data_IF_577723762769
#
_entry.id   IF_577723762769
#
_cell.length_a   1.000
_cell.length_b   1.000
_cell.length_c   1.000
_cell.angle_alpha   90.00
_cell.angle_beta   90.00
_cell.angle_gamma   90.00
#
_symmetry.space_group_name_H-M   'P 1'
#
loop_
_entity.id
_entity.type
_entity.pdbx_description
1 polymer ?
#
# COMPACT_ATOMS: atom_id res chain seq x y z
N UNK A 1 3.86 0.14 -0.15
CA UNK A 1 3.94 1.42 -0.65
C UNK A 1 3.78 1.97 -2.08
N UNK A 2 4.92 1.13 -2.96
CA UNK A 2 5.13 1.24 -4.60
C UNK A 2 3.56 1.16 -5.19
N UNK A 3 2.91 0.08 -4.46
CA UNK A 3 1.47 -0.44 -5.60
C UNK A 3 0.56 1.13 -5.24
N UNK A 4 0.19 1.21 -3.92
CA UNK A 4 -0.27 2.54 -3.76
C UNK A 4 -0.26 3.37 -4.22
N UNK A 5 0.86 4.37 -4.70
CA UNK A 5 1.76 5.37 -5.05
C UNK A 5 1.33 5.33 -6.90
N UNK A 6 1.34 3.93 -7.08
CA UNK A 6 1.53 3.95 -8.79
C UNK A 6 -0.33 4.14 -9.14
N UNK A 7 -0.89 3.14 -7.81
CA UNK A 7 -2.38 3.37 -7.94
C UNK A 7 -3.08 4.59 -8.12
N UNK A 8 -2.65 5.26 -6.87
CA UNK A 8 -2.67 7.38 -6.85
C UNK A 8 -2.60 7.82 -8.20
N UNK A 9 -1.53 7.89 -8.99
CA UNK A 9 -0.97 8.25 -9.73
C UNK A 9 -1.85 7.84 -11.11
N UNK A 10 -1.86 6.53 -11.33
CA UNK A 10 -2.84 6.18 -12.56
C UNK A 10 -4.16 6.85 -12.19
N UNK A 11 -5.10 6.67 -11.27
CA UNK A 11 -6.57 7.33 -10.71
C UNK A 11 -6.43 8.57 -11.01
N UNK A 12 -5.62 9.57 -10.64
CA UNK A 12 -5.10 11.36 -10.82
C UNK A 12 -5.56 11.40 -12.15
N UNK A 13 -4.47 10.73 -12.88
CA UNK A 13 -4.28 10.96 -14.36
C UNK A 13 -5.45 11.04 -15.52
N UNK A 14 -6.08 9.75 -14.39
CA UNK A 14 -7.73 9.40 -15.20
C UNK A 14 -8.61 10.53 -14.63
N UNK A 15 -8.83 11.36 -13.97
CA UNK A 15 -9.37 12.58 -13.46
C UNK A 15 -9.97 12.50 -12.31
N UNK A 16 -9.64 11.54 -11.60
CA UNK A 16 -10.24 11.37 -9.88
C UNK A 16 -9.84 12.43 -9.09
N UNK A 17 -10.58 12.64 -8.28
CA UNK A 17 -10.38 13.77 -6.92
C UNK A 17 -9.38 13.02 -6.04
N UNK A 18 -8.41 13.60 -5.51
CA UNK A 18 -7.62 12.91 -4.01
C UNK A 18 -8.60 12.54 -3.28
N UNK A 19 -9.71 13.15 -2.68
CA UNK A 19 -10.54 12.86 -1.74
C UNK A 19 -11.03 11.26 -2.18
N UNK A 20 -11.74 11.12 -3.40
CA UNK A 20 -11.81 10.05 -3.66
C UNK A 20 -11.36 9.04 -4.08
N UNK A 21 -10.21 9.28 -4.69
CA UNK A 21 -8.60 7.98 -4.31
C UNK A 21 -8.36 7.61 -3.07
N UNK A 22 -8.02 8.76 -2.25
CA UNK A 22 -7.75 8.16 -0.99
C UNK A 22 -9.06 7.47 -0.31
N UNK A 23 -10.03 8.13 0.12
CA UNK A 23 -11.35 7.37 0.41
C UNK A 23 -11.44 5.66 0.07
N UNK A 24 -11.42 5.59 -1.36
CA UNK A 24 -11.01 4.23 -1.63
C UNK A 24 -10.11 4.16 -1.26
N UNK A 25 -8.93 4.26 -1.34
CA UNK A 25 -7.47 3.28 -1.58
C UNK A 25 -7.62 3.19 0.40
N UNK A 26 -8.03 4.03 1.40
CA UNK A 26 -7.88 3.47 2.88
C UNK A 26 -8.44 4.46 3.70
N UNK A 27 -9.00 5.27 3.27
CA UNK A 27 -9.11 6.56 4.58
C UNK A 27 -10.92 5.91 4.89
N UNK A 28 -11.74 5.75 4.09
CA UNK A 28 -12.65 4.85 4.51
C UNK A 28 -12.68 3.74 5.77
N UNK A 29 -11.53 2.79 6.08
CA UNK A 29 -11.51 2.48 6.63
C UNK A 29 -11.74 0.97 6.32
N UNK A 30 -12.23 0.84 5.18
CA UNK A 30 -13.01 -0.55 4.60
C UNK A 30 -11.76 -2.11 4.59
N UNK A 31 -10.27 -1.57 4.02
CA UNK A 31 -9.40 -2.05 3.36
C UNK A 31 -9.06 -3.11 4.50
N UNK A 32 -9.11 -1.99 6.19
CA UNK A 32 -8.32 -2.34 7.61
C UNK A 32 -9.64 -3.38 8.32
N UNK A 33 -10.97 -3.19 7.80
CA UNK A 33 -11.66 -4.41 7.98
C UNK A 33 -12.02 -5.42 7.19
N UNK A 34 -11.39 -5.63 6.06
CA UNK A 34 -10.86 -6.75 4.87
C UNK A 34 -10.10 -7.24 5.95
N UNK A 35 -8.63 -6.74 6.36
CA UNK A 35 -7.60 -7.59 6.92
C UNK A 35 -8.07 -8.15 7.78
N UNK A 36 -8.67 -7.20 9.03
CA UNK A 36 -9.38 -8.09 10.13
C UNK A 36 -10.24 -9.49 9.39
N UNK A 37 -11.03 -9.31 8.93
CA UNK A 37 -11.68 -10.04 8.68
C UNK A 37 -10.93 -11.48 7.57
N UNK A 38 -9.79 -11.17 7.21
CA UNK A 38 -9.01 -12.32 6.25
C UNK A 38 -7.82 -13.05 7.33
N UNK A 39 -7.52 -11.80 8.83
CA UNK A 39 -7.30 -12.78 9.63
C UNK A 39 -8.19 -13.62 10.47
N UNK A 40 -8.86 -13.31 10.87
CA UNK A 40 -10.35 -14.53 11.36
C UNK A 40 -10.42 -15.03 10.67
N UNK A 41 -10.95 -15.39 9.01
CA UNK A 41 -11.80 -16.29 8.41
C UNK A 41 -10.53 -16.75 7.18
N UNK A 42 -9.25 -16.07 6.74
CA UNK A 42 -8.77 -16.01 5.78
C UNK A 42 -8.98 -15.91 4.73
N UNK A 43 -7.90 -15.29 3.69
CA UNK A 43 -7.89 -13.94 2.59
C UNK A 43 -9.05 -14.24 1.53
N UNK A 44 -8.72 -15.41 1.24
CA UNK A 44 -10.12 -15.87 0.17
C UNK A 44 -11.47 -16.21 0.60
N UNK A 45 -11.40 -16.54 2.44
CA UNK A 45 -12.83 -16.78 3.14
C UNK A 45 -13.67 -15.24 2.62
N UNK A 46 -13.02 -14.17 3.54
CA UNK A 46 -13.36 -12.95 3.86
C UNK A 46 -14.29 -12.06 2.40
N UNK A 47 -14.08 -12.99 1.50
CA UNK A 47 -14.73 -12.34 0.20
C UNK A 47 -16.60 -12.72 -0.36
N UNK A 48 -17.19 -13.28 0.81
CA UNK A 48 -18.49 -13.52 1.26
C UNK A 48 -19.37 -12.09 2.26
N UNK A 49 -18.24 -11.19 2.40
CA UNK A 49 -18.37 -9.71 2.89
C UNK A 49 -18.57 -9.04 1.72
N UNK A 50 -18.21 -9.06 0.55
CA UNK A 50 -17.88 -8.34 -0.73
C UNK A 50 -19.07 -8.65 -1.49
N UNK A 51 -19.35 -7.53 -1.93
CA UNK A 51 -20.27 -7.75 -3.38
C UNK A 51 -20.14 -8.46 -4.47
N UNK A 52 -21.04 -9.11 -4.90
CA UNK A 52 -20.72 -10.58 -6.16
C UNK A 52 -19.68 -9.75 -7.09
N UNK A 53 -19.82 -8.54 -8.03
CA UNK A 53 -19.19 -7.75 -8.50
C UNK A 53 -17.78 -8.16 -8.39
N UNK A 54 -17.66 -7.54 -7.09
CA UNK A 54 -15.92 -7.34 -6.32
C UNK A 54 -15.62 -8.30 -5.81
N UNK A 55 -16.37 -9.93 -5.49
CA UNK A 55 -15.95 -11.45 -5.41
C UNK A 55 -15.49 -11.66 -6.98
N UNK A 56 -16.61 -12.04 -8.22
CA UNK A 56 -16.09 -11.89 -9.11
C UNK A 56 -14.58 -11.10 -9.64
N UNK A 57 -14.35 -10.06 -9.91
CA UNK A 57 -13.11 -9.52 -9.87
C UNK A 57 -12.04 -10.04 -9.10
N UNK A 58 -11.89 -10.17 -7.99
CA UNK A 58 -10.67 -10.25 -7.00
C UNK A 58 -10.51 -11.41 -7.77
N UNK A 59 -11.42 -12.83 -7.79
CA UNK A 59 -11.04 -14.22 -8.16
C UNK A 59 -10.67 -14.26 -8.93
N UNK A 60 -11.04 -13.82 -10.34
CA UNK A 60 -11.08 -13.90 -11.62
C UNK A 60 -9.29 -13.38 -11.90
N UNK A 61 -8.89 -12.28 -11.46
CA UNK A 61 -7.46 -11.88 -11.36
C UNK A 61 -7.11 -12.71 -10.68
N UNK A 62 -6.92 -13.28 -9.62
CA UNK A 62 -6.76 -14.21 -9.23
C UNK A 62 -6.12 -16.22 -10.13
N UNK A 63 -7.03 -16.04 -10.47
CA UNK A 63 -7.51 -17.26 -11.30
C UNK A 63 -6.28 -16.98 -12.70
N UNK A 64 -6.45 -15.83 -13.51
CA UNK A 64 -5.78 -15.01 -14.57
C UNK A 64 -4.62 -14.55 -14.39
N UNK A 65 -4.15 -13.60 -13.80
CA UNK A 65 -2.81 -13.32 -13.64
C UNK A 65 -1.73 -14.68 -13.04
N UNK A 66 -0.57 -14.62 -13.69
CA UNK A 66 0.78 -15.46 -13.61
C UNK A 66 1.46 -15.17 -12.66
N UNK A 67 1.40 -14.01 -11.78
CA UNK A 67 1.77 -13.70 -10.59
C UNK A 67 3.58 -13.37 -10.93
N UNK A 68 4.03 -13.55 -12.49
CA UNK A 68 5.62 -14.09 -12.25
C UNK A 68 6.68 -12.43 -12.03
N UNK A 69 5.93 -11.80 -11.98
CA UNK A 69 7.12 -10.36 -12.14
C UNK A 69 7.04 -10.17 -10.64
N UNK A 70 5.95 -10.39 -9.87
CA UNK A 70 5.66 -10.29 -8.43
C UNK A 70 6.54 -11.50 -7.69
N UNK A 71 6.72 -12.59 -7.94
CA UNK A 71 7.83 -13.59 -7.44
C UNK A 71 9.01 -13.40 -8.18
N UNK A 72 9.23 -12.99 -8.72
CA UNK A 72 10.99 -12.82 -9.22
C UNK A 72 11.52 -11.59 -8.65
N UNK A 73 10.82 -10.49 -8.28
CA UNK A 73 11.13 -9.38 -7.05
C UNK A 73 11.17 -9.92 -6.03
N UNK A 74 10.03 -10.39 -5.25
CA UNK A 74 10.31 -11.34 -4.04
C UNK A 74 11.77 -12.20 -4.01
N UNK A 75 11.93 -12.91 -4.87
CA UNK A 75 13.09 -13.71 -4.85
C UNK A 75 13.90 -13.41 -4.66
N UNK A 76 14.42 -11.96 -5.76
CA UNK A 76 15.94 -11.57 -5.92
C UNK A 76 15.69 -10.19 -4.43
N UNK A 77 14.86 -10.00 -3.60
CA UNK A 77 14.88 -9.59 -2.77
C UNK A 77 15.76 -10.39 -1.79
N UNK A 78 14.99 -11.56 -1.09
CA UNK A 78 15.04 -12.76 -0.37
C UNK A 78 15.80 -13.33 -0.59
N UNK A 79 16.54 -13.55 -1.76
CA UNK A 79 18.32 -14.20 -1.91
C UNK A 79 19.11 -13.28 -1.78
N UNK A 80 19.40 -11.68 -2.72
CA UNK A 80 20.46 -10.90 -2.78
C UNK A 80 20.20 -10.31 -1.29
N UNK A 81 19.56 -9.66 -0.89
CA UNK A 81 19.82 -8.70 -0.07
C UNK A 81 19.30 -9.49 1.59
N UNK A 82 18.32 -10.39 1.79
CA UNK A 82 17.92 -10.65 2.97
C UNK A 82 18.91 -11.87 3.83
N UNK A 83 18.64 -13.23 2.69
CA UNK A 83 19.87 -14.24 3.32
C UNK A 83 21.18 -14.29 2.68
N UNK A 84 21.56 -13.40 1.64
CA UNK A 84 22.80 -12.98 1.39
C UNK A 84 23.66 -12.31 2.56
N UNK A 85 23.01 -12.14 3.87
CA UNK A 85 23.18 -11.04 4.80
C UNK A 85 23.59 -9.48 4.61
N UNK A 86 23.37 -9.59 3.24
CA UNK A 86 23.96 -8.06 2.54
C UNK A 86 23.33 -6.58 3.41
N UNK A 87 21.98 -7.15 3.51
CA UNK A 87 21.05 -5.82 4.52
C UNK A 87 21.54 -6.31 5.53
N UNK A 88 21.70 -6.92 6.31
CA UNK A 88 22.06 -7.19 7.85
C UNK A 88 23.06 -6.30 8.05
N UNK A 89 24.58 -6.49 7.24
CA UNK A 89 25.46 -6.19 7.00
C UNK A 89 25.78 -4.57 6.67
N UNK A 90 25.36 -4.21 5.71
CA UNK A 90 24.79 -2.39 6.03
C UNK A 90 24.01 -1.85 7.25
N UNK A 91 22.57 -2.51 6.80
CA UNK A 91 21.92 -2.20 8.24
C UNK A 91 22.71 -2.00 9.69
N UNK A 92 23.80 -2.58 10.14
CA UNK A 92 24.12 -2.84 11.30
C UNK A 92 25.32 -1.84 11.74
N UNK A 93 25.55 -1.21 10.68
CA UNK A 93 26.14 0.74 10.45
C UNK A 93 25.02 1.03 10.82
N UNK A 94 25.08 1.53 12.25
CA UNK A 94 23.74 2.27 12.63
C UNK A 94 23.69 4.12 12.23
N UNK A 95 25.30 4.54 11.77
CA UNK A 95 24.85 5.94 11.65
C UNK A 95 24.42 6.03 10.10
N UNK A 96 25.18 5.22 9.65
CA UNK A 96 24.90 5.12 8.17
C UNK A 96 23.42 4.64 7.73
N UNK A 97 23.03 3.85 8.58
CA UNK A 97 21.28 3.52 8.61
C UNK A 97 20.29 4.60 9.09
N UNK A 98 21.00 5.64 10.35
CA UNK A 98 20.19 6.35 10.65
C UNK A 98 20.46 7.04 9.31
N UNK A 99 20.79 8.17 8.58
CA UNK A 99 21.11 8.91 7.85
C UNK A 99 20.72 8.20 6.27
N UNK A 100 20.88 7.19 6.02
CA UNK A 100 19.65 6.62 4.47
C UNK A 100 18.21 6.69 5.06
N UNK A 101 18.12 5.85 6.66
CA UNK A 101 16.36 6.04 6.70
C UNK A 101 15.90 7.52 6.44
N UNK A 102 16.77 8.43 7.39
CA UNK A 102 16.49 10.15 7.23
C UNK A 102 16.29 10.50 5.54
N UNK A 103 17.04 10.15 4.75
CA UNK A 103 17.10 10.20 3.38
C UNK A 103 15.83 9.76 2.61
N UNK A 104 14.87 8.54 2.82
CA UNK A 104 14.45 7.92 2.35
C UNK A 104 13.22 8.56 2.81
N UNK A 105 12.58 8.97 4.45
CA UNK A 105 11.56 9.68 4.33
C UNK A 105 12.16 11.07 3.89
N UNK A 106 12.40 11.90 3.59
CA UNK A 106 12.60 13.15 2.82
C UNK A 106 12.51 12.65 1.43
N UNK A 107 12.85 11.58 0.39
CA UNK A 107 12.83 11.56 -0.91
C UNK A 107 11.20 11.23 -0.74
N UNK A 108 10.08 10.61 0.15
CA UNK A 108 9.03 10.50 -0.13
C UNK A 108 7.73 11.42 0.25
N UNK A 109 8.39 12.26 1.26
CA UNK A 109 7.44 13.80 1.60
C UNK A 109 6.74 14.60 0.65
N UNK A 110 7.94 14.47 -0.33
CA UNK A 110 6.95 15.00 -1.67
C UNK A 110 6.40 14.41 -2.89
N UNK A 111 6.16 13.15 -2.62
CA UNK A 111 5.51 11.74 -3.15
C UNK A 111 3.87 12.68 -3.32
N UNK A 112 3.36 12.78 -4.38
CA UNK A 112 1.71 12.89 -4.98
C UNK A 112 0.96 12.18 -3.90
N UNK A 113 1.00 11.52 -3.68
CA UNK A 113 -0.09 10.67 -2.93
C UNK A 113 0.32 11.14 -1.06
N UNK A 114 1.69 11.53 -0.89
CA UNK A 114 1.58 11.61 0.50
C UNK A 114 1.22 13.40 0.76
N UNK A 115 1.48 14.09 0.04
CA UNK A 115 1.00 15.78 0.19
C UNK A 115 -0.68 15.73 -0.24
N UNK A 116 -1.18 14.64 -1.24
CA UNK A 116 -2.41 14.60 -1.15
C UNK A 116 -3.18 14.29 -0.32
N UNK A 117 -2.78 12.90 1.21
CA UNK A 117 -3.17 12.70 1.92
C UNK A 117 -3.20 13.96 3.10
N UNK A 118 -1.99 14.85 3.20
CA UNK A 118 -2.45 15.98 4.11
C UNK A 118 -3.38 17.04 4.13
N UNK A 119 -3.75 17.22 2.57
CA UNK A 119 -4.77 18.12 2.59
C UNK A 119 -6.04 17.82 2.75
N UNK A 120 -6.31 16.36 2.28
CA UNK A 120 -7.63 15.80 2.76
C UNK A 120 -8.04 15.26 4.02
N UNK A 121 -6.82 15.19 4.77
CA UNK A 121 -7.01 15.15 6.32
C UNK A 121 -7.47 16.52 6.47
N UNK A 122 -6.62 17.58 6.43
CA UNK A 122 -6.99 18.39 6.92
C UNK A 122 -8.24 19.38 6.50
N UNK A 123 -8.90 18.60 5.61
CA UNK A 123 -10.31 19.09 4.55
C UNK A 123 -11.37 18.38 6.03
N UNK A 124 -11.53 16.84 5.92
CA UNK A 124 -12.18 16.00 6.42
C UNK A 124 -12.25 15.84 7.99
N UNK A 125 -11.24 16.83 8.88
CA UNK A 125 -11.30 16.85 10.04
C UNK A 125 -12.98 17.29 11.07
N UNK A 126 -13.19 16.13 11.87
CA UNK A 126 -15.05 16.08 11.59
C UNK A 126 -14.65 17.50 12.95
N UNK A 127 -15.83 18.48 12.30
CA UNK A 127 -16.33 19.57 13.02
C UNK A 127 -15.57 19.17 14.71
N UNK A 128 -14.74 20.34 15.36
CA UNK A 128 -14.18 20.03 16.30
C UNK A 128 -15.11 20.50 17.48
N UNK A 129 -16.10 19.88 17.35
CA UNK A 129 -17.53 20.33 18.77
C UNK A 129 -17.04 20.97 19.90
N UNK A 130 -17.20 22.33 20.04
CA UNK A 130 -16.56 23.36 21.34
C UNK A 130 -17.72 22.58 22.30
#
# INVERSE_FOLDING_TARGET
>A
MAIFREGFNVLREAGFSEEAILFDMYLSKEPAEIFERAADEGFVKQLKYHSRTSQYGQLSTMNRHDGKDIREKFHHILHDNILSGKFAEKWSNTKWAAEELAKEWKEVENAPIVQADERVRDVIKPDRKK
#
